data_IF_442165636844
#
_entry.id   IF_442165636844
#
_cell.length_a   1.000
_cell.length_b   1.000
_cell.length_c   1.000
_cell.angle_alpha   90.00
_cell.angle_beta   90.00
_cell.angle_gamma   90.00
#
_symmetry.space_group_name_H-M   'P 1'
#
loop_
_entity.id
_entity.type
_entity.pdbx_description
1 polymer ?
#
# COMPACT_ATOMS: atom_id res chain seq x y z
N UNK A 1 9.74 -18.08 21.89
CA UNK A 1 8.59 -18.44 21.02
C UNK A 1 8.09 -19.79 20.59
N UNK A 2 6.94 -19.66 20.81
CA UNK A 2 6.11 -21.03 20.92
C UNK A 2 5.92 -22.02 20.50
N UNK A 3 5.44 -23.27 19.98
CA UNK A 3 6.00 -24.41 19.54
C UNK A 3 4.52 -24.29 18.53
N UNK A 4 3.83 -23.59 18.56
CA UNK A 4 2.91 -23.49 17.76
C UNK A 4 2.74 -22.30 16.79
N UNK A 5 3.97 -21.48 16.67
CA UNK A 5 4.39 -20.96 15.76
C UNK A 5 4.86 -20.97 14.26
N UNK A 6 5.36 -22.80 14.54
CA UNK A 6 6.00 -23.51 13.81
C UNK A 6 4.83 -24.54 12.65
N UNK A 7 3.34 -24.31 12.97
CA UNK A 7 2.80 -24.70 12.10
C UNK A 7 2.25 -24.06 11.22
N UNK A 8 2.95 -24.94 9.82
CA UNK A 8 2.63 -24.34 8.46
C UNK A 8 1.22 -24.12 8.05
N UNK A 9 0.62 -23.22 7.37
CA UNK A 9 -0.64 -23.26 6.52
C UNK A 9 -0.40 -23.70 5.55
N UNK A 10 -1.79 -24.72 5.23
CA UNK A 10 -1.84 -25.29 3.96
C UNK A 10 -2.10 -23.83 3.14
N UNK A 11 -1.30 -23.34 1.86
CA UNK A 11 -1.03 -22.64 1.29
C UNK A 11 -1.18 -23.11 -0.45
N UNK A 12 -2.37 -22.59 -0.81
CA UNK A 12 -2.76 -23.01 -2.40
C UNK A 12 -2.27 -22.16 -3.43
N UNK A 13 -0.46 -22.69 -3.63
CA UNK A 13 0.00 -21.70 -4.56
C UNK A 13 -0.51 -21.76 -6.04
N UNK A 14 -0.99 -20.10 -6.39
CA UNK A 14 -1.38 -19.90 -7.99
C UNK A 14 0.17 -20.77 -8.70
N UNK A 15 0.17 -21.58 -9.51
CA UNK A 15 1.51 -22.17 -10.55
C UNK A 15 0.36 -21.47 -11.90
N UNK A 16 1.22 -20.48 -12.66
CA UNK A 16 0.95 -20.56 -13.61
C UNK A 16 1.71 -21.12 -14.76
N UNK A 17 0.76 -20.95 -15.80
CA UNK A 17 1.03 -22.04 -17.01
C UNK A 17 2.47 -22.39 -17.07
N UNK A 18 3.07 -23.55 -17.44
CA UNK A 18 4.45 -23.13 -18.17
C UNK A 18 4.52 -22.75 -19.06
N UNK A 19 5.61 -21.42 -19.46
CA UNK A 19 5.97 -21.12 -20.71
C UNK A 19 7.22 -21.93 -21.80
N UNK A 20 7.75 -23.20 -20.49
CA UNK A 20 9.12 -23.53 -21.10
C UNK A 20 8.69 -24.65 -22.80
N UNK A 21 7.21 -25.48 -22.61
CA UNK A 21 7.00 -26.12 -23.61
C UNK A 21 6.56 -25.63 -24.58
N UNK A 22 6.47 -24.14 -24.41
CA UNK A 22 5.66 -23.19 -25.76
C UNK A 22 6.74 -22.77 -26.48
N UNK A 23 6.73 -23.37 -28.15
CA UNK A 23 7.62 -23.14 -29.09
C UNK A 23 6.90 -21.36 -29.71
N UNK A 24 7.52 -20.42 -28.96
CA UNK A 24 7.26 -18.71 -29.63
C UNK A 24 7.94 -18.68 -30.18
N UNK A 25 7.42 -18.61 -31.83
CA UNK A 25 7.98 -18.25 -32.95
C UNK A 25 7.98 -16.73 -32.97
N UNK A 26 8.92 -15.99 -32.91
CA UNK A 26 8.75 -14.41 -33.18
C UNK A 26 8.79 -14.32 -34.38
N UNK A 27 7.77 -13.70 -35.10
CA UNK A 27 8.47 -12.78 -36.53
C UNK A 27 10.00 -11.71 -36.46
N UNK A 28 10.41 -11.80 -37.41
CA UNK A 28 11.69 -11.24 -37.72
C UNK A 28 11.51 -9.74 -37.33
N UNK A 29 10.47 -9.04 -38.03
CA UNK A 29 10.33 -7.91 -37.43
C UNK A 29 10.25 -7.20 -36.26
N UNK A 30 9.90 -8.35 -35.59
CA UNK A 30 9.64 -7.87 -33.77
C UNK A 30 10.82 -8.12 -33.22
N UNK A 31 11.54 -9.25 -33.41
CA UNK A 31 12.84 -9.89 -33.23
C UNK A 31 13.98 -8.45 -33.45
N UNK A 32 13.85 -7.59 -34.39
CA UNK A 32 14.44 -6.67 -34.90
C UNK A 32 13.73 -5.34 -33.78
N UNK A 33 12.57 -4.93 -33.51
CA UNK A 33 12.36 -3.59 -32.77
C UNK A 33 12.47 -4.62 -31.67
N UNK A 34 12.73 -5.77 -30.96
CA UNK A 34 13.55 -5.97 -29.12
C UNK A 34 14.63 -5.66 -29.30
N UNK A 35 15.30 -5.75 -30.71
CA UNK A 35 16.88 -5.73 -30.81
C UNK A 35 17.46 -4.44 -30.52
N UNK A 36 16.23 -3.21 -31.00
CA UNK A 36 16.63 -1.92 -31.43
C UNK A 36 16.07 -1.20 -29.72
N UNK A 37 14.94 -2.27 -28.96
CA UNK A 37 14.79 -1.82 -28.30
C UNK A 37 16.14 -1.36 -26.84
N UNK A 38 16.36 -3.00 -27.04
CA UNK A 38 17.47 -3.28 -26.00
C UNK A 38 18.59 -2.44 -26.08
N UNK A 39 18.78 -2.41 -27.30
CA UNK A 39 20.26 -1.67 -27.55
C UNK A 39 20.03 -0.15 -27.23
N UNK A 40 18.87 0.81 -27.55
CA UNK A 40 18.56 2.11 -26.83
C UNK A 40 18.33 2.03 -25.31
N UNK A 41 17.66 0.76 -24.43
CA UNK A 41 18.04 0.68 -23.01
C UNK A 41 19.40 0.57 -22.71
N UNK A 42 19.89 0.04 -23.05
CA UNK A 42 22.03 -0.21 -22.77
C UNK A 42 22.27 0.86 -23.05
N UNK A 43 22.32 2.03 -24.51
CA UNK A 43 22.99 3.22 -24.69
C UNK A 43 22.25 3.98 -23.30
N UNK A 44 21.07 4.39 -22.97
CA UNK A 44 20.66 5.29 -22.29
C UNK A 44 21.21 4.87 -20.83
N UNK A 45 21.33 3.54 -20.38
CA UNK A 45 21.93 3.02 -18.92
C UNK A 45 23.67 3.04 -19.16
N UNK A 46 24.39 3.59 -20.20
CA UNK A 46 25.36 3.65 -20.48
C UNK A 46 25.80 5.10 -20.12
N UNK A 47 25.00 6.29 -20.61
CA UNK A 47 25.15 7.38 -20.95
C UNK A 47 24.61 8.44 -19.57
N UNK A 48 24.78 7.83 -18.66
CA UNK A 48 24.76 8.13 -17.26
C UNK A 48 24.45 9.34 -17.23
N UNK A 49 23.31 9.49 -16.43
CA UNK A 49 22.75 11.03 -16.04
C UNK A 49 23.83 11.21 -14.73
N UNK A 50 24.97 12.37 -14.68
CA UNK A 50 25.78 12.71 -13.93
C UNK A 50 25.78 13.15 -12.57
N UNK A 51 24.31 12.46 -11.94
CA UNK A 51 24.00 12.96 -10.19
C UNK A 51 23.40 11.90 -9.59
N UNK A 52 22.88 10.54 -10.42
CA UNK A 52 22.27 9.45 -9.58
C UNK A 52 22.44 8.19 -10.07
N UNK A 53 23.19 7.13 -9.25
CA UNK A 53 23.12 5.94 -9.93
C UNK A 53 22.26 5.30 -10.28
N UNK A 54 21.64 4.82 -11.92
CA UNK A 54 20.80 4.38 -11.73
C UNK A 54 20.03 3.22 -11.26
N UNK A 55 21.09 2.61 -10.88
CA UNK A 55 20.76 1.04 -10.79
C UNK A 55 20.76 0.89 -8.94
N UNK A 56 21.55 1.96 -8.28
CA UNK A 56 20.92 2.05 -7.14
C UNK A 56 19.57 2.71 -7.35
N UNK A 57 18.62 3.79 -7.77
CA UNK A 57 17.42 3.84 -7.74
C UNK A 57 16.79 2.93 -7.75
N UNK A 58 16.97 1.84 -8.89
CA UNK A 58 16.55 0.81 -9.54
C UNK A 58 15.92 -0.05 -8.45
N UNK A 59 17.48 0.09 -7.60
CA UNK A 59 17.23 -1.47 -6.39
C UNK A 59 16.55 -0.49 -5.35
N UNK A 60 16.84 0.44 -5.36
CA UNK A 60 15.93 0.73 -4.25
C UNK A 60 14.48 0.78 -4.29
N UNK A 61 13.72 1.26 -5.68
CA UNK A 61 12.01 1.19 -6.12
C UNK A 61 11.97 -0.15 -5.98
N UNK A 62 12.88 -0.85 -6.44
CA UNK A 62 11.94 -2.65 -6.48
C UNK A 62 11.82 -3.35 -4.84
N UNK A 63 13.00 -2.31 -4.28
CA UNK A 63 12.31 -2.94 -2.51
C UNK A 63 11.37 -1.98 -1.91
N UNK A 64 11.57 -0.57 -2.55
CA UNK A 64 10.13 0.17 -1.60
C UNK A 64 8.61 -0.39 -2.66
N UNK A 65 8.90 -0.84 -3.27
CA UNK A 65 7.73 -1.73 -4.15
C UNK A 65 7.56 -2.58 -3.74
N UNK A 66 7.97 -3.65 -3.25
CA UNK A 66 8.01 -4.84 -2.32
C UNK A 66 7.79 -4.48 -1.46
N UNK A 67 8.49 -4.18 -0.15
CA UNK A 67 7.65 -3.47 1.10
C UNK A 67 6.40 -3.06 1.02
N UNK A 68 6.02 -1.94 0.23
CA UNK A 68 4.73 -1.43 -0.23
C UNK A 68 3.45 -2.79 -0.52
N UNK A 69 4.03 -3.71 -1.57
CA UNK A 69 3.20 -4.99 -1.25
C UNK A 69 2.92 -5.80 -0.43
N UNK A 70 4.10 -6.11 0.28
CA UNK A 70 3.80 -6.51 1.84
C UNK A 70 2.99 -5.97 2.21
N UNK A 71 3.03 -4.60 2.95
CA UNK A 71 2.31 -3.88 3.74
C UNK A 71 0.67 -3.84 3.66
N UNK A 72 0.25 -3.93 2.05
CA UNK A 72 -1.18 -3.88 1.34
C UNK A 72 -1.29 -5.25 2.03
N UNK A 73 -0.43 -6.25 1.00
CA UNK A 73 -1.00 -8.07 1.60
C UNK A 73 -1.11 -8.06 3.33
N UNK A 74 -0.20 -7.70 3.84
CA UNK A 74 -0.54 -7.46 5.24
C UNK A 74 -2.35 -7.39 6.13
N UNK A 75 -2.09 -5.70 5.36
CA UNK A 75 -3.26 -5.37 5.44
C UNK A 75 -4.81 -6.06 4.88
N UNK A 76 -5.00 -6.72 3.90
CA UNK A 76 -5.71 -6.87 3.20
C UNK A 76 -6.38 -8.34 4.35
N UNK A 77 -4.92 -9.74 4.41
CA UNK A 77 -4.97 -10.24 5.33
C UNK A 77 -5.97 -9.87 6.69
N UNK A 78 -5.26 -8.88 7.32
CA UNK A 78 -6.16 -8.83 8.50
C UNK A 78 -7.41 -8.06 8.61
N UNK A 79 -7.81 -8.13 7.32
CA UNK A 79 -9.12 -7.06 7.19
C UNK A 79 -10.10 -8.38 6.84
N UNK A 80 -9.56 -9.50 6.31
CA UNK A 80 -9.89 -10.58 5.99
C UNK A 80 -10.35 -11.93 7.37
N UNK A 81 -9.07 -11.31 7.91
CA UNK A 81 -9.59 -12.12 9.63
C UNK A 81 -10.52 -11.76 10.19
N UNK A 82 -10.79 -10.38 10.45
CA UNK A 82 -11.56 -9.42 10.98
C UNK A 82 -12.98 -9.61 10.61
N UNK A 83 -13.06 -9.54 9.30
CA UNK A 83 -14.76 -9.53 8.36
C UNK A 83 -15.00 -11.42 8.99
N UNK A 84 -14.14 -12.40 8.99
CA UNK A 84 -14.44 -13.99 9.20
C UNK A 84 -14.48 -14.74 7.75
N UNK A 85 -15.53 -15.67 7.88
CA UNK A 85 -16.20 -15.91 6.61
C UNK A 85 -16.45 -15.66 5.40
N UNK A 86 -16.15 -14.81 4.18
CA UNK A 86 -16.43 -14.21 3.37
C UNK A 86 -17.21 -14.88 2.34
N UNK A 87 -17.81 -14.72 1.59
CA UNK A 87 -18.39 -15.93 0.33
C UNK A 87 -17.71 -15.31 -1.24
N UNK A 88 -17.68 -16.02 -1.53
CA UNK A 88 -16.77 -15.85 -2.72
C UNK A 88 -17.74 -14.74 -4.08
N UNK A 89 -17.35 -13.84 -4.70
CA UNK A 89 -18.35 -13.23 -5.65
C UNK A 89 -19.09 -12.37 -4.90
N UNK A 90 -18.89 -11.87 -3.72
CA UNK A 90 -20.35 -10.89 -2.78
C UNK A 90 -19.48 -10.19 -3.41
N UNK A 91 -20.32 -8.76 -2.59
CA UNK A 91 -19.89 -7.35 -2.89
C UNK A 91 -18.58 -6.78 -1.49
N UNK A 92 -19.05 -7.68 -0.44
CA UNK A 92 -17.44 -7.27 0.58
C UNK A 92 -16.71 -7.66 0.20
N UNK A 93 -16.28 -9.00 -1.08
CA UNK A 93 -14.97 -9.67 -1.25
C UNK A 93 -14.82 -8.59 -2.73
N UNK A 94 -15.35 -8.41 -3.50
CA UNK A 94 -15.02 -7.09 -4.60
C UNK A 94 -14.32 -6.11 -3.90
N UNK A 95 -15.40 -5.42 -3.07
CA UNK A 95 -14.79 -4.19 -2.52
C UNK A 95 -14.06 -4.76 -1.80
N UNK A 96 -13.30 -5.59 -0.91
CA UNK A 96 -11.62 -5.82 -0.24
C UNK A 96 -10.92 -5.81 -1.07
N UNK A 97 -10.87 -6.06 -2.74
CA UNK A 97 -9.94 -6.58 -3.57
C UNK A 97 -10.03 -4.93 -4.61
N UNK A 98 -10.65 -4.11 -4.13
CA UNK A 98 -11.20 -3.14 -5.15
C UNK A 98 -10.08 -1.75 -3.52
N UNK A 99 -10.46 -2.10 -2.46
CA UNK A 99 -10.04 -0.51 -1.73
C UNK A 99 -8.58 -0.48 -1.54
N UNK A 100 -7.73 -1.35 -2.33
CA UNK A 100 -6.36 -1.23 -1.99
C UNK A 100 -5.45 0.09 -2.99
N UNK A 101 -6.88 0.22 -4.15
CA UNK A 101 -6.19 0.67 -5.13
C UNK A 101 -7.70 2.34 -5.33
N UNK A 102 -8.80 1.85 -4.50
CA UNK A 102 -9.53 3.29 -4.47
C UNK A 102 -9.67 3.38 -2.90
N UNK A 103 -8.79 4.21 -2.45
CA UNK A 103 -9.29 3.77 -0.89
C UNK A 103 -10.53 5.15 -0.20
N UNK A 104 -11.04 5.78 -1.53
CA UNK A 104 -11.87 6.39 -0.62
C UNK A 104 -13.20 6.25 -1.89
N UNK A 105 -14.30 6.52 -1.23
CA UNK A 105 -15.31 5.63 -2.44
C UNK A 105 -16.93 6.25 -1.49
N UNK A 106 -17.83 6.29 -2.57
CA UNK A 106 -18.87 6.33 -2.15
C UNK A 106 -20.01 4.95 -2.26
N UNK A 107 -20.86 4.96 -2.10
CA UNK A 107 -22.34 3.70 -2.49
C UNK A 107 -22.09 3.73 -3.97
N UNK A 108 -22.50 5.16 -4.23
CA UNK A 108 -22.60 4.85 -5.74
C UNK A 108 -21.71 4.66 -6.72
N UNK A 109 -20.20 5.26 -6.52
CA UNK A 109 -19.01 5.04 -7.08
C UNK A 109 -18.66 3.16 -7.44
N UNK A 110 -18.63 3.17 -5.70
CA UNK A 110 -18.55 1.76 -5.39
C UNK A 110 -19.10 0.90 -6.37
N UNK A 111 -20.52 0.59 -6.23
CA UNK A 111 -21.27 -0.29 -7.02
C UNK A 111 -21.80 -0.12 -8.52
N UNK A 112 -20.60 0.82 -9.25
CA UNK A 112 -20.19 0.87 -10.44
C UNK A 112 -19.30 0.12 -10.90
N UNK A 113 -18.29 0.65 -9.89
CA UNK A 113 -17.01 0.05 -10.14
C UNK A 113 -16.59 -1.75 -9.79
N UNK A 114 -17.66 -2.43 -8.91
CA UNK A 114 -17.65 -3.71 -8.72
C UNK A 114 -18.96 -4.06 -9.95
N UNK A 115 -19.40 -3.77 -10.36
CA UNK A 115 -20.97 -4.48 -10.83
C UNK A 115 -21.86 -4.70 -9.76
N UNK A 116 -22.15 -4.47 -8.90
CA UNK A 116 -23.16 -4.97 -8.06
C UNK A 116 -24.22 -3.44 -8.14
N UNK A 117 -25.24 -3.65 -7.29
CA UNK A 117 -26.86 -2.93 -7.07
C UNK A 117 -25.88 -1.94 -6.02
N UNK A 118 -26.53 -1.01 -5.69
CA UNK A 118 -26.36 0.27 -4.91
C UNK A 118 -26.65 -0.42 -3.43
N UNK A 119 -27.96 -1.33 -3.28
CA UNK A 119 -28.24 -1.74 -2.08
C UNK A 119 -27.37 -2.92 -1.43
N UNK A 120 -26.65 -3.93 -2.62
CA UNK A 120 -26.29 -5.02 -1.92
C UNK A 120 -24.67 -4.36 -1.55
N UNK A 121 -24.18 -3.13 -2.49
CA UNK A 121 -22.94 -2.25 -2.05
C UNK A 121 -22.89 -1.83 -0.75
N UNK A 122 -24.31 -1.33 -0.60
CA UNK A 122 -24.55 -0.15 0.42
C UNK A 122 -24.73 -1.11 1.47
N UNK A 123 -25.41 -2.48 1.78
CA UNK A 123 -25.15 -3.92 2.57
C UNK A 123 -23.66 -4.11 3.08
N UNK A 124 -22.59 -4.41 1.99
CA UNK A 124 -21.39 -4.49 2.15
C UNK A 124 -20.76 -3.79 2.81
N UNK A 125 -20.92 -1.92 2.49
CA UNK A 125 -19.90 -0.83 2.93
C UNK A 125 -20.65 -1.34 4.22
N UNK A 126 -21.84 -1.14 5.05
CA UNK A 126 -21.92 -1.26 5.99
C UNK A 126 -21.34 -2.46 7.12
N UNK A 127 -21.35 -3.26 6.71
CA UNK A 127 -20.46 -4.50 7.07
C UNK A 127 -19.13 -4.43 7.40
N UNK A 128 -18.47 -3.62 6.45
CA UNK A 128 -16.96 -3.22 5.91
C UNK A 128 -16.61 -2.39 7.43
N UNK A 129 -17.59 -1.16 7.19
CA UNK A 129 -17.67 0.22 8.12
C UNK A 129 -18.22 -0.81 10.08
N UNK A 130 -19.05 -1.50 9.82
CA UNK A 130 -18.88 -2.43 11.15
C UNK A 130 -17.59 -3.09 11.74
N UNK A 131 -17.12 -3.80 10.89
CA UNK A 131 -15.80 -4.57 10.83
C UNK A 131 -14.44 -3.36 11.23
N UNK A 132 -15.02 -2.04 10.96
CA UNK A 132 -13.71 -1.16 11.01
C UNK A 132 -13.02 -1.12 9.83
N UNK A 133 -13.11 -1.52 9.10
CA UNK A 133 -12.14 -1.66 7.68
C UNK A 133 -12.50 -0.62 6.60
N UNK A 134 -13.77 0.32 6.90
CA UNK A 134 -14.28 1.84 6.38
C UNK A 134 -14.38 2.39 7.45
N UNK A 135 -14.55 3.56 7.16
CA UNK A 135 -15.04 4.86 8.01
C UNK A 135 -15.58 5.95 7.29
N UNK A 136 -16.65 5.98 7.90
CA UNK A 136 -17.41 7.08 7.14
C UNK A 136 -17.24 8.90 7.47
N UNK A 137 -16.65 9.40 6.50
CA UNK A 137 -16.22 10.89 6.51
C UNK A 137 -17.37 11.51 6.45
N UNK A 138 -18.10 12.75 7.49
CA UNK A 138 -19.22 13.12 7.42
C UNK A 138 -18.61 14.66 6.65
N UNK A 139 -18.37 14.78 5.77
CA UNK A 139 -17.84 16.29 5.36
C UNK A 139 -19.36 16.65 4.15
N UNK A 140 -19.95 17.38 5.05
CA UNK A 140 -20.98 18.20 4.92
C UNK A 140 -22.41 17.47 4.94
N UNK A 141 -23.45 18.36 3.99
CA UNK A 141 -24.66 17.28 3.91
C UNK A 141 -25.20 16.09 3.38
N UNK A 142 -25.59 15.42 4.58
CA UNK A 142 -25.97 13.71 4.52
C UNK A 142 -26.47 12.80 3.26
N UNK A 143 -26.67 13.68 1.95
CA UNK A 143 -26.53 13.09 0.88
C UNK A 143 -25.48 12.45 0.17
N UNK A 144 -24.37 12.46 0.60
CA UNK A 144 -22.60 12.46 0.24
C UNK A 144 -22.03 11.83 0.80
N UNK A 145 -22.37 10.53 1.61
CA UNK A 145 -21.56 9.47 2.73
C UNK A 145 -20.32 9.52 1.57
N UNK A 146 -19.56 9.60 2.10
CA UNK A 146 -18.09 9.23 1.66
C UNK A 146 -17.45 8.59 2.32
N UNK A 147 -16.91 7.32 2.76
CA UNK A 147 -16.15 6.00 3.59
C UNK A 147 -14.61 5.89 2.96
N UNK A 148 -13.94 5.61 3.85
CA UNK A 148 -12.70 5.99 3.87
C UNK A 148 -12.28 4.57 4.65
N UNK A 149 -11.12 3.99 3.54
CA UNK A 149 -10.54 3.09 3.53
C UNK A 149 -9.16 2.86 4.68
N UNK A 150 -9.33 2.98 6.04
CA UNK A 150 -8.54 4.12 7.07
C UNK A 150 -6.98 3.69 7.39
N UNK A 151 -6.98 1.54 6.88
CA UNK A 151 -5.95 1.48 6.88
C UNK A 151 -4.76 1.75 5.27
N UNK A 152 -5.63 1.87 4.62
CA UNK A 152 -4.76 2.15 2.95
C UNK A 152 -4.64 3.37 3.14
N UNK A 153 -5.15 3.99 3.78
CA UNK A 153 -4.83 5.96 3.63
C UNK A 153 -3.89 6.33 4.44
N UNK A 154 -3.99 5.19 5.76
CA UNK A 154 -2.52 5.11 7.09
C UNK A 154 -1.30 4.90 6.27
N UNK A 155 -1.35 3.85 5.71
CA UNK A 155 -0.32 3.00 5.04
C UNK A 155 0.79 4.01 4.14
N UNK A 156 -0.45 4.73 3.36
CA UNK A 156 -0.09 5.90 2.17
C UNK A 156 0.41 7.10 3.10
N UNK A 157 0.13 7.79 3.61
CA UNK A 157 0.24 9.08 4.85
C UNK A 157 1.57 8.38 5.59
N UNK A 158 1.66 7.03 5.99
CA UNK A 158 2.55 6.79 6.86
C UNK A 158 4.15 6.50 6.24
N UNK A 159 3.95 6.62 5.14
CA UNK A 159 5.13 6.36 3.67
C UNK A 159 5.49 7.81 3.37
N UNK A 160 4.96 8.85 3.04
CA UNK A 160 4.80 9.99 2.68
C UNK A 160 5.52 11.08 3.87
N UNK A 161 5.70 10.35 4.93
CA UNK A 161 6.29 10.72 6.14
C UNK A 161 7.50 11.17 6.46
N UNK A 162 8.69 11.82 5.86
CA UNK A 162 9.48 12.06 6.47
C UNK A 162 9.43 12.44 7.84
N UNK A 163 10.22 11.49 8.81
CA UNK A 163 10.18 11.63 10.06
C UNK A 163 10.49 12.69 10.16
N UNK A 164 9.32 13.85 10.73
CA UNK A 164 9.98 15.34 11.86
C UNK A 164 11.04 15.15 12.58
N UNK A 165 12.17 15.61 12.18
CA UNK A 165 12.98 15.33 12.88
C UNK A 165 13.15 16.84 14.06
N UNK A 166 11.77 17.17 14.48
CA UNK A 166 11.63 18.19 15.75
C UNK A 166 10.88 17.22 16.86
N UNK A 167 11.98 16.39 17.41
CA UNK A 167 12.10 15.86 18.62
C UNK A 167 13.24 15.23 19.15
N UNK A 168 13.56 15.55 19.06
CA UNK A 168 15.59 14.93 19.96
C UNK A 168 16.30 16.34 20.69
N UNK A 169 15.08 16.81 21.36
CA UNK A 169 15.58 18.01 22.42
C UNK A 169 16.90 16.92 23.01
N UNK A 170 18.19 17.36 23.14
CA UNK A 170 19.36 17.06 24.42
C UNK A 170 18.33 17.24 25.78
N UNK A 171 18.56 16.18 26.72
CA UNK A 171 17.48 16.30 27.56
C UNK A 171 18.48 16.88 28.86
N UNK A 172 17.28 18.00 29.72
CA UNK A 172 17.84 18.56 30.81
C UNK A 172 19.35 18.05 31.48
N UNK A 173 19.47 19.15 31.94
CA UNK A 173 20.71 19.33 33.16
C UNK A 173 20.34 21.10 33.25
N UNK A 174 19.17 21.39 34.08
CA UNK A 174 19.31 22.12 35.03
C UNK A 174 20.39 22.01 36.09
N UNK A 175 21.40 22.90 36.56
CA UNK A 175 21.79 23.24 38.10
C UNK A 175 21.10 24.25 38.69
N UNK A 176 20.29 23.99 39.50
CA UNK A 176 19.40 24.76 40.66
C UNK A 176 20.39 25.72 41.28
N UNK A 177 20.63 27.00 41.38
CA UNK A 177 21.06 27.76 42.60
C UNK A 177 22.13 28.07 43.42
N UNK A 178 22.68 29.06 43.26
CA UNK A 178 24.08 29.75 44.19
C UNK A 178 23.58 30.66 44.00
N UNK A 179 23.13 31.84 45.07
CA UNK A 179 23.14 32.82 45.26
C UNK A 179 24.43 33.53 45.13
N UNK A 180 24.47 34.81 44.94
CA UNK A 180 25.12 36.22 45.82
C UNK A 180 24.88 37.32 44.60
N UNK A 181 23.56 38.36 44.63
CA UNK A 181 24.22 39.12 45.40
C UNK A 181 24.71 40.26 45.37
N UNK A 182 24.51 41.48 44.79
CA UNK A 182 24.55 43.06 45.07
C UNK A 182 26.19 43.32 45.44
N UNK A 183 26.43 44.18 44.34
CA UNK A 183 27.51 45.68 45.04
C UNK A 183 28.59 45.77 44.72
N UNK A 184 29.73 47.28 44.24
CA UNK A 184 30.00 47.78 43.50
C UNK A 184 30.72 47.55 42.30
N UNK A 185 31.03 48.49 41.68
CA UNK A 185 30.68 50.08 41.89
C UNK A 185 29.85 50.35 40.15
#
# INVERSE_FOLDING_TARGET
>A
MSRSDRQGCDYDASLPDTLADRNLALPAYLVADLSDADAAIRRLNASGTSHVSLEGLARFLLRAESVASSKIEALDARWREQLGRIRANSATELLLDLLPGVPVITVESAARLIGRSEMRTGEAVNRLEAAGVLRQRNIGRQRYRIFEATGVVELFTGLGRYPDHTGFGPGEESPHSGSLSSALQ
#
